data_IF_236531069333
#
_entry.id   IF_236531069333
#
_cell.length_a   1.000
_cell.length_b   1.000
_cell.length_c   1.000
_cell.angle_alpha   90.00
_cell.angle_beta   90.00
_cell.angle_gamma   90.00
#
_symmetry.space_group_name_H-M   'P 1'
#
loop_
_entity.id
_entity.type
_entity.pdbx_description
1 polymer ?
#
# COMPACT_ATOMS: atom_id res chain seq x y z
N UNK A 1 8.72 8.49 -13.65
CA UNK A 1 8.73 7.80 -12.75
C UNK A 1 7.96 7.88 -11.73
N UNK A 2 6.57 7.49 -11.67
CA UNK A 2 6.03 7.41 -10.13
C UNK A 2 6.96 7.14 -9.35
N UNK A 3 7.67 7.45 -8.37
CA UNK A 3 8.00 7.37 -6.85
C UNK A 3 7.28 6.87 -6.58
N UNK A 4 7.57 5.22 -6.11
CA UNK A 4 6.68 4.87 -5.64
C UNK A 4 7.89 3.60 -5.09
N UNK A 5 7.81 3.32 -3.64
CA UNK A 5 8.55 2.52 -2.81
C UNK A 5 8.34 1.11 -3.61
N UNK A 6 9.51 0.45 -3.41
CA UNK A 6 9.56 -1.18 -3.26
C UNK A 6 10.10 -1.38 -2.29
N UNK A 7 9.79 -2.49 -2.05
CA UNK A 7 10.62 -3.71 -0.71
C UNK A 7 10.19 -5.21 -0.87
N UNK A 8 12.09 -5.47 -0.55
CA UNK A 8 11.65 -6.89 -0.40
C UNK A 8 10.85 -7.63 1.03
N UNK A 9 10.36 -8.79 0.89
CA UNK A 9 10.02 -9.38 1.71
C UNK A 9 10.55 -9.31 3.41
N UNK A 10 11.76 -9.10 3.39
CA UNK A 10 12.77 -8.75 4.78
C UNK A 10 12.48 -7.39 5.19
N UNK A 11 11.94 -6.35 4.36
CA UNK A 11 12.04 -5.18 4.76
C UNK A 11 10.50 -4.76 5.32
N UNK A 12 9.63 -5.78 4.18
CA UNK A 12 8.28 -5.61 4.89
C UNK A 12 8.43 -6.40 6.60
N UNK A 13 8.88 -7.50 6.53
CA UNK A 13 8.93 -7.83 8.37
C UNK A 13 9.25 -6.74 9.04
N UNK A 14 10.84 -6.38 8.74
CA UNK A 14 11.00 -5.27 9.52
C UNK A 14 10.14 -4.01 9.99
N UNK A 15 9.53 -3.48 8.64
CA UNK A 15 8.57 -2.51 8.61
C UNK A 15 7.35 -2.95 9.61
N UNK A 16 6.40 -3.83 9.54
CA UNK A 16 5.38 -4.45 9.95
C UNK A 16 5.58 -5.13 11.60
N UNK A 17 6.73 -5.30 11.80
CA UNK A 17 7.20 -6.24 12.85
C UNK A 17 6.43 -7.35 12.55
N UNK A 18 7.11 -8.38 12.13
CA UNK A 18 6.56 -9.97 11.58
C UNK A 18 7.70 -10.52 10.82
N UNK A 19 7.71 -11.53 11.15
CA UNK A 19 8.36 -12.63 10.83
C UNK A 19 8.28 -12.58 9.02
N UNK A 20 9.34 -12.83 8.43
CA UNK A 20 9.38 -13.20 6.98
C UNK A 20 8.58 -13.71 6.53
N UNK A 21 8.49 -15.04 6.92
CA UNK A 21 7.74 -15.85 6.52
C UNK A 21 6.24 -15.90 6.80
N UNK A 22 5.98 -14.61 7.41
CA UNK A 22 4.76 -14.63 7.94
C UNK A 22 4.32 -13.43 6.67
N UNK A 23 5.05 -12.54 6.36
CA UNK A 23 5.12 -11.71 5.27
C UNK A 23 4.52 -12.60 3.68
N UNK A 24 5.93 -13.72 3.43
CA UNK A 24 5.34 -14.39 2.73
C UNK A 24 3.89 -15.16 2.59
N UNK A 25 3.26 -15.48 3.61
CA UNK A 25 1.69 -16.33 3.67
C UNK A 25 0.98 -15.44 3.35
N UNK A 26 1.20 -14.14 4.20
CA UNK A 26 0.19 -13.04 3.49
C UNK A 26 0.38 -12.46 1.79
N UNK A 27 1.16 -12.71 1.16
CA UNK A 27 1.38 -12.02 -0.23
C UNK A 27 0.83 -13.71 -1.13
N UNK A 28 1.15 -14.77 -0.76
CA UNK A 28 0.60 -15.78 -0.93
C UNK A 28 -0.52 -15.86 -1.22
N UNK A 29 -1.29 -15.26 -0.28
CA UNK A 29 -2.62 -15.62 0.16
C UNK A 29 -3.37 -14.63 -0.47
N UNK A 30 -3.10 -13.42 -0.90
CA UNK A 30 -3.06 -12.12 -1.55
C UNK A 30 -3.63 -12.57 -3.19
N UNK A 31 -2.20 -13.20 -3.57
CA UNK A 31 -2.02 -13.77 -5.24
C UNK A 31 -3.03 -14.16 -4.94
N UNK A 32 -3.53 -15.22 -4.33
CA UNK A 32 -4.42 -16.57 -4.43
C UNK A 32 -5.77 -16.21 -4.22
N UNK A 33 -6.35 -15.04 -3.36
CA UNK A 33 -7.30 -14.28 -3.82
C UNK A 33 -7.65 -13.59 -4.59
N UNK A 34 -6.74 -13.46 -5.92
CA UNK A 34 -7.00 -12.34 -6.83
C UNK A 34 -6.73 -11.00 -6.25
N UNK A 35 -6.71 -11.02 -5.44
CA UNK A 35 -6.51 -9.11 -4.96
C UNK A 35 -5.90 -8.52 -5.61
N UNK A 36 -4.30 -8.94 -6.15
CA UNK A 36 -3.38 -8.26 -6.78
C UNK A 36 -2.84 -9.24 -7.74
N UNK A 37 -2.48 -8.89 -9.07
CA UNK A 37 -1.77 -9.31 -10.14
C UNK A 37 -0.16 -9.65 -9.63
N UNK A 38 0.26 -10.60 -9.45
CA UNK A 38 1.84 -10.74 -8.57
C UNK A 38 2.80 -10.43 -9.71
N UNK A 39 2.41 -10.70 -11.09
CA UNK A 39 3.20 -10.23 -12.58
C UNK A 39 3.53 -8.84 -12.58
N UNK A 40 2.22 -7.50 -11.91
CA UNK A 40 1.90 -6.31 -12.09
C UNK A 40 2.71 -5.79 -10.59
N UNK A 41 3.38 -6.67 -9.67
CA UNK A 41 3.08 -6.07 -8.14
C UNK A 41 4.76 -6.63 -7.89
N UNK A 42 5.07 -7.04 -8.23
CA UNK A 42 6.47 -8.03 -8.42
C UNK A 42 7.96 -7.70 -9.05
N UNK A 43 9.20 -7.40 -8.50
CA UNK A 43 9.96 -7.38 -9.81
C UNK A 43 11.67 -8.17 -9.24
N UNK A 44 11.95 -8.87 -9.55
CA UNK A 44 12.87 -9.12 -9.05
C UNK A 44 14.07 -8.35 -9.34
N UNK A 45 14.88 -8.17 -8.53
CA UNK A 45 16.45 -6.68 -7.85
C UNK A 45 17.30 -7.87 -8.07
N UNK A 46 18.42 -7.45 -8.50
CA UNK A 46 20.23 -8.27 -8.61
C UNK A 46 20.09 -7.49 -7.64
N UNK A 47 20.47 -8.26 -6.69
CA UNK A 47 21.13 -7.46 -5.06
C UNK A 47 22.62 -8.56 -4.89
N UNK A 48 24.18 -7.65 -4.84
CA UNK A 48 25.15 -8.13 -4.49
C UNK A 48 25.37 -8.56 -2.85
N UNK A 49 25.44 -9.82 -2.83
CA UNK A 49 25.22 -10.04 -1.52
C UNK A 49 27.17 -10.35 -1.06
N UNK A 50 28.03 -9.77 -0.18
CA UNK A 50 29.30 -10.59 0.38
C UNK A 50 29.29 -11.39 1.33
N UNK A 51 29.26 -12.41 0.72
CA UNK A 51 29.51 -13.80 1.61
C UNK A 51 30.94 -14.16 1.95
N UNK A 52 31.28 -13.97 2.85
CA UNK A 52 33.27 -14.33 3.25
C UNK A 52 33.87 -13.19 2.52
N UNK A 53 34.85 -13.57 1.40
CA UNK A 53 35.90 -13.02 0.48
C UNK A 53 34.73 -13.15 -1.09
N UNK A 54 33.73 -13.66 -1.47
CA UNK A 54 33.15 -13.81 -2.27
C UNK A 54 31.82 -12.48 -2.78
N UNK A 55 31.74 -12.04 -4.31
CA UNK A 55 30.48 -11.48 -4.00
C UNK A 55 29.87 -12.34 -4.83
N UNK A 56 28.40 -12.54 -4.24
CA UNK A 56 27.24 -13.35 -4.60
C UNK A 56 26.49 -12.10 -5.15
N UNK A 57 25.92 -12.28 -6.50
CA UNK A 57 24.36 -12.07 -7.11
C UNK A 57 23.80 -12.75 -6.44
N UNK A 58 22.37 -13.16 -5.63
CA UNK A 58 21.38 -13.13 -5.24
C UNK A 58 19.87 -12.66 -5.72
N UNK A 59 19.10 -12.63 -6.86
CA UNK A 59 18.06 -12.71 -7.47
C UNK A 59 16.73 -12.63 -5.85
N UNK A 60 16.69 -11.70 -5.81
CA UNK A 60 15.38 -11.15 -4.43
C UNK A 60 14.47 -10.32 -5.29
N UNK A 61 13.22 -11.03 -4.87
CA UNK A 61 11.76 -10.27 -4.96
C UNK A 61 11.92 -9.21 -4.63
N UNK A 62 11.19 -8.08 -5.28
CA UNK A 62 10.81 -6.59 -4.56
C UNK A 62 9.39 -6.63 -5.18
N UNK A 63 8.66 -6.01 -3.71
CA UNK A 63 6.87 -5.74 -3.89
C UNK A 63 7.13 -4.16 -3.84
N UNK A 64 5.85 -4.15 -5.17
CA UNK A 64 6.16 -2.51 -4.81
C UNK A 64 5.23 -1.60 -4.19
N UNK A 65 4.10 -0.72 -3.85
CA UNK A 65 3.73 -0.25 -2.79
C UNK A 65 2.42 -0.58 -2.90
N UNK A 66 1.41 -1.09 -3.77
CA UNK A 66 0.46 -1.80 -4.03
C UNK A 66 0.30 -3.02 -2.73
N UNK A 67 1.64 -3.86 -3.02
CA UNK A 67 1.81 -5.47 -1.81
C UNK A 67 1.85 -4.91 -0.63
N UNK A 68 2.71 -3.63 -0.49
CA UNK A 68 3.17 -3.25 0.91
C UNK A 68 1.70 -3.10 1.57
N UNK A 69 0.75 -2.29 1.01
CA UNK A 69 -0.26 -1.70 1.54
C UNK A 69 -1.42 -3.14 1.91
N UNK A 70 -1.46 -3.94 0.41
CA UNK A 70 -2.37 -5.10 1.31
C UNK A 70 -1.77 -6.35 2.12
N UNK A 71 -0.51 -5.96 2.71
CA UNK A 71 0.03 -6.46 3.55
C UNK A 71 -0.09 -5.79 4.65
N UNK A 72 -0.03 -4.90 4.15
CA UNK A 72 -0.20 -3.63 5.81
C UNK A 72 -1.81 -3.58 6.63
N UNK A 73 -2.66 -3.91 5.61
CA UNK A 73 -3.82 -4.15 5.87
C UNK A 73 -4.22 -5.51 6.61
N UNK A 74 -3.62 -6.87 5.96
CA UNK A 74 -3.79 -8.44 6.23
C UNK A 74 -3.07 -8.48 7.41
N UNK A 75 -1.85 -7.92 8.33
CA UNK A 75 -0.97 -8.09 9.22
C UNK A 75 -1.39 -8.03 10.56
N UNK A 76 -1.15 -8.48 11.62
CA UNK A 76 -1.70 -8.54 12.66
C UNK A 76 -1.01 -8.01 14.02
N UNK A 77 -0.04 -7.25 13.66
CA UNK A 77 0.93 -6.22 14.73
C UNK A 77 0.72 -4.88 15.28
N UNK A 78 0.95 -4.78 16.11
CA UNK A 78 1.19 -3.12 16.52
C UNK A 78 1.53 -1.92 15.24
N UNK A 79 2.40 -2.90 14.62
CA UNK A 79 2.38 -1.54 13.56
C UNK A 79 1.89 -1.59 12.48
N UNK A 80 0.95 -3.28 12.30
CA UNK A 80 0.15 -2.93 11.05
C UNK A 80 -1.32 -2.60 12.01
N UNK A 81 -1.88 -2.09 13.05
CA UNK A 81 -2.69 -1.69 13.71
C UNK A 81 -2.53 -0.14 13.51
N UNK A 82 -1.41 0.10 13.85
CA UNK A 82 -1.18 1.93 13.77
C UNK A 82 -0.89 2.07 12.09
N UNK A 83 -0.43 1.71 11.37
CA UNK A 83 -0.71 1.88 9.96
C UNK A 83 -2.43 1.70 9.47
N UNK A 84 -3.26 0.58 9.93
CA UNK A 84 -4.38 0.65 9.53
C UNK A 84 -5.31 1.84 9.93
N UNK A 85 -4.89 2.38 11.57
CA UNK A 85 -5.55 3.74 12.17
C UNK A 85 -4.83 5.18 11.11
N UNK A 86 -3.63 4.94 10.74
CA UNK A 86 -3.05 6.42 9.88
C UNK A 86 -3.79 6.10 8.14
N UNK A 87 -3.94 4.90 7.85
CA UNK A 87 -4.42 5.05 6.26
C UNK A 87 -6.22 5.32 6.72
N UNK A 88 -6.89 4.53 8.17
CA UNK A 88 -7.84 5.12 7.83
C UNK A 88 -8.29 7.04 8.01
N UNK A 89 -7.95 7.02 8.92
CA UNK A 89 -7.45 8.72 9.15
C UNK A 89 -6.99 9.38 7.75
N UNK A 90 -6.32 9.15 6.84
CA UNK A 90 -6.15 9.49 5.69
C UNK A 90 -7.67 9.92 4.64
N UNK A 91 -8.16 8.38 4.24
CA UNK A 91 -9.10 8.03 3.83
C UNK A 91 -10.43 8.87 4.30
N UNK A 92 -10.33 8.99 5.74
CA UNK A 92 -11.59 9.79 6.10
C UNK A 92 -11.47 11.38 6.06
N UNK A 93 -10.25 11.85 6.10
CA UNK A 93 -9.72 12.91 5.47
C UNK A 93 -10.33 13.40 4.02
N UNK A 94 -10.00 12.51 3.60
CA UNK A 94 -10.29 12.60 1.68
C UNK A 94 -11.49 12.76 1.48
N UNK A 95 -12.83 11.23 1.81
CA UNK A 95 -13.84 11.29 1.51
C UNK A 95 -14.40 12.50 2.77
N UNK A 96 -14.14 13.17 3.20
CA UNK A 96 -14.75 14.10 3.72
C UNK A 96 -14.40 15.61 3.04
N UNK A 97 -13.29 15.72 2.60
CA UNK A 97 -12.91 16.70 1.80
C UNK A 97 -13.73 16.56 0.41
N UNK A 98 -13.90 15.24 -0.24
CA UNK A 98 -15.19 15.29 -1.08
C UNK A 98 -16.50 16.15 -1.17
N UNK A 99 -16.79 15.19 0.30
CA UNK A 99 -18.23 15.37 0.88
C UNK A 99 -18.53 17.21 0.71
N UNK A 100 -17.36 17.29 1.30
CA UNK A 100 -17.75 19.16 1.48
C UNK A 100 -17.18 20.07 -0.39
N UNK A 101 -16.99 19.50 -0.73
CA UNK A 101 -16.88 19.86 -2.70
C UNK A 101 -18.56 19.66 -3.28
N UNK A 102 -18.58 18.28 -2.64
CA UNK A 102 -20.38 18.17 -3.36
C UNK A 102 -21.07 19.16 -2.80
N UNK A 103 -21.27 19.38 -1.26
CA UNK A 103 -22.18 20.37 -0.90
C UNK A 103 -22.29 21.76 -1.40
N UNK A 104 -20.84 22.04 -1.51
CA UNK A 104 -20.77 23.57 -2.02
C UNK A 104 -21.09 23.87 -3.88
N UNK A 105 -20.89 22.84 -4.46
CA UNK A 105 -21.53 22.33 -5.67
C UNK A 105 -22.73 22.40 -5.45
N UNK A 106 -23.33 21.78 -4.93
CA UNK A 106 -25.45 21.74 -4.77
C UNK A 106 -25.79 22.84 -4.84
N UNK A 107 -25.03 23.32 -3.56
CA UNK A 107 -25.72 24.99 -2.90
C UNK A 107 -25.54 25.71 -4.35
N UNK A 108 -24.31 26.02 -4.85
CA UNK A 108 -24.38 26.69 -5.96
C UNK A 108 -25.26 26.46 -7.26
N UNK A 109 -25.79 25.47 -7.39
CA UNK A 109 -26.77 25.30 -8.62
C UNK A 109 -28.01 25.35 -8.08
N UNK A 110 -28.72 25.43 -6.26
CA UNK A 110 -30.00 25.82 -5.75
C UNK A 110 -30.11 27.17 -5.40
N UNK A 111 -29.16 27.93 -5.67
CA UNK A 111 -28.62 29.87 -5.73
C UNK A 111 -29.31 30.25 -7.01
N UNK A 112 -29.28 29.34 -8.06
CA UNK A 112 -29.51 29.81 -9.62
C UNK A 112 -30.59 29.19 -9.84
N UNK A 113 -31.69 28.89 -9.25
CA UNK A 113 -32.77 28.28 -9.40
C UNK A 113 -33.75 29.54 -9.03
N UNK A 114 -33.63 30.29 -8.63
CA UNK A 114 -34.87 31.49 -8.13
C UNK A 114 -34.99 32.26 -9.58
N UNK A 115 -36.48 32.02 -10.01
CA UNK A 115 -36.99 32.88 -11.07
C UNK A 115 -37.10 34.62 -10.77
N UNK A 116 -36.48 35.14 -11.60
CA UNK A 116 -36.55 36.50 -11.53
C UNK A 116 -38.24 36.74 -12.11
N UNK A 117 -38.97 37.15 -10.93
CA UNK A 117 -40.75 38.04 -11.14
C UNK A 117 -40.49 39.23 -12.33
#
# INVERSE_FOLDING_TARGET
MRDTVWLTQKQMSALFDKDSDTIGLHLKNIYKEHELEETATTEESSVVQTEGKRRVHRKVRIYNLDAIISVGYRVNSKRGTQFRIWATNVLRRHVTHIKHKIKNVAKRLNVNRQPDY
#
